data_IF_462976768112
#
_entry.id   IF_462976768112
#
_cell.length_a   1.000
_cell.length_b   1.000
_cell.length_c   1.000
_cell.angle_alpha   90.00
_cell.angle_beta   90.00
_cell.angle_gamma   90.00
#
_symmetry.space_group_name_H-M   'P 1'
#
loop_
_entity.id
_entity.type
_entity.pdbx_description
1 polymer ?
#
# COMPACT_ATOMS: atom_id res chain seq x y z
N UNK A 1 -22.42 20.97 -7.65
CA UNK A 1 -22.17 19.86 -7.03
C UNK A 1 -22.10 19.73 -5.59
N UNK A 2 -22.54 18.69 -5.06
CA UNK A 2 -22.46 18.31 -4.15
C UNK A 2 -21.45 17.62 -3.36
N UNK A 3 -20.17 18.25 -2.97
CA UNK A 3 -19.26 18.10 -2.12
C UNK A 3 -19.68 16.89 -0.82
N UNK A 4 -19.42 15.43 -1.12
CA UNK A 4 -19.48 14.30 -0.28
C UNK A 4 -19.11 15.04 0.92
N UNK A 5 -20.01 14.66 2.17
CA UNK A 5 -19.27 14.50 3.88
C UNK A 5 -17.98 14.57 4.03
N UNK A 6 -17.64 13.26 2.99
CA UNK A 6 -16.53 13.34 3.60
C UNK A 6 -15.18 13.63 3.11
N UNK A 7 -15.38 14.24 1.34
CA UNK A 7 -13.79 15.31 1.19
C UNK A 7 -14.23 16.22 1.73
N UNK A 8 -15.08 16.74 2.04
CA UNK A 8 -15.14 18.23 2.93
C UNK A 8 -14.64 18.10 4.12
N UNK A 9 -14.78 16.97 4.69
CA UNK A 9 -13.90 16.62 6.01
C UNK A 9 -12.79 16.01 5.75
N UNK A 10 -12.56 15.32 5.00
CA UNK A 10 -10.40 15.22 4.74
C UNK A 10 -10.19 16.19 3.83
N UNK A 11 -10.31 17.33 3.13
CA UNK A 11 -9.78 18.75 3.13
C UNK A 11 -9.95 19.76 4.10
N UNK A 12 -10.46 19.67 5.28
CA UNK A 12 -10.79 20.50 6.59
C UNK A 12 -9.48 19.86 7.32
N UNK A 13 -9.22 18.26 7.54
CA UNK A 13 -8.06 17.89 7.90
C UNK A 13 -6.95 17.80 7.48
N UNK A 14 -6.74 17.83 6.00
CA UNK A 14 -5.76 17.91 5.16
C UNK A 14 -5.05 19.29 5.17
N UNK A 15 -6.28 20.57 5.64
CA UNK A 15 -6.21 21.65 5.15
C UNK A 15 -5.68 22.32 3.72
N UNK A 16 -6.39 21.66 2.93
CA UNK A 16 -6.06 21.85 1.58
C UNK A 16 -7.36 23.26 1.05
N UNK A 17 -8.22 23.24 1.90
CA UNK A 17 -8.92 24.30 2.01
C UNK A 17 -8.62 25.79 2.59
N UNK A 18 -7.52 25.90 3.38
CA UNK A 18 -6.85 26.81 3.78
C UNK A 18 -6.53 28.07 2.89
N UNK A 19 -6.62 29.11 3.21
CA UNK A 19 -6.05 30.36 2.43
C UNK A 19 -4.42 30.12 2.31
N UNK A 20 -3.97 30.21 3.37
CA UNK A 20 -2.36 29.50 3.38
C UNK A 20 -1.88 29.05 1.57
N UNK A 21 -2.86 27.98 0.88
CA UNK A 21 -2.44 27.67 -0.40
C UNK A 21 -2.77 27.75 -2.11
N UNK A 22 -2.96 29.33 -1.31
CA UNK A 22 -3.13 30.37 -2.55
C UNK A 22 -2.44 30.54 -3.76
N UNK A 23 -1.28 30.25 -3.80
CA UNK A 23 0.41 30.29 -4.67
C UNK A 23 0.62 28.88 -5.19
N UNK A 24 -0.37 28.82 -6.47
CA UNK A 24 0.03 27.98 -7.23
C UNK A 24 1.41 27.50 -7.26
N UNK A 25 2.46 27.92 -7.04
CA UNK A 25 3.73 27.38 -7.26
C UNK A 25 4.03 27.22 -5.55
N UNK A 26 3.57 27.49 -5.05
CA UNK A 26 3.77 27.04 -3.53
C UNK A 26 2.81 25.31 -3.36
N UNK A 27 1.98 25.50 -3.75
CA UNK A 27 0.73 24.35 -3.80
C UNK A 27 1.64 23.35 -4.42
N UNK A 28 2.35 23.55 -5.91
CA UNK A 28 3.39 22.74 -6.56
C UNK A 28 4.37 21.93 -5.66
N UNK A 29 5.17 23.04 -4.85
CA UNK A 29 6.15 22.15 -4.46
C UNK A 29 5.34 21.58 -3.12
N UNK A 30 4.64 22.04 -2.54
CA UNK A 30 4.18 21.10 -1.42
C UNK A 30 3.38 20.28 -1.69
N UNK A 31 3.03 19.79 -2.44
CA UNK A 31 2.43 18.91 -3.48
C UNK A 31 3.69 17.42 -4.11
N UNK A 32 4.84 17.93 -4.43
CA UNK A 32 5.81 16.81 -4.41
C UNK A 32 6.06 16.48 -3.29
N UNK A 33 6.40 17.75 -2.46
CA UNK A 33 6.99 17.36 -1.34
C UNK A 33 6.54 16.05 -0.53
N UNK A 34 4.57 16.09 -0.47
CA UNK A 34 4.17 15.27 0.45
C UNK A 34 4.19 13.81 -0.45
N UNK A 35 3.95 14.19 -1.71
CA UNK A 35 4.15 13.05 -2.49
C UNK A 35 5.41 12.03 -2.43
N UNK A 36 6.49 12.91 -2.12
CA UNK A 36 7.87 12.09 -2.04
C UNK A 36 7.71 11.62 -0.42
N UNK A 37 7.54 12.47 0.65
CA UNK A 37 6.92 11.75 1.92
C UNK A 37 6.34 10.72 1.84
N UNK A 38 5.10 10.71 1.31
CA UNK A 38 4.40 9.74 1.56
C UNK A 38 4.88 8.20 0.74
N UNK A 39 5.85 8.76 -0.06
CA UNK A 39 6.82 7.35 -0.73
C UNK A 39 6.99 6.90 -0.13
N UNK A 40 8.37 8.11 1.34
CA UNK A 40 9.42 6.88 1.52
C UNK A 40 8.55 6.65 3.04
N UNK A 41 7.75 7.40 3.61
CA UNK A 41 7.06 6.99 4.78
C UNK A 41 6.48 5.53 4.74
N UNK A 42 5.97 5.33 3.37
CA UNK A 42 5.12 3.78 2.85
C UNK A 42 6.53 2.92 3.09
N UNK A 43 7.31 3.05 2.68
CA UNK A 43 8.83 2.67 2.81
C UNK A 43 9.40 2.04 3.98
N UNK A 44 9.36 3.56 4.65
CA UNK A 44 9.70 3.19 6.54
C UNK A 44 8.92 2.71 7.41
N UNK A 45 7.19 2.61 6.70
CA UNK A 45 6.64 1.57 7.49
C UNK A 45 6.34 0.28 6.96
N UNK A 46 7.03 -0.20 6.17
CA UNK A 46 6.44 -1.39 5.73
C UNK A 46 8.36 -2.23 5.93
N UNK A 47 8.83 -1.63 6.75
CA UNK A 47 9.90 -2.19 7.50
C UNK A 47 9.58 -2.57 8.92
N UNK A 48 8.87 -1.88 9.34
CA UNK A 48 8.46 -1.78 10.72
C UNK A 48 8.22 -3.34 11.16
N UNK A 49 6.77 -3.94 9.89
CA UNK A 49 6.14 -5.78 10.31
C UNK A 49 7.05 -6.05 9.73
N UNK A 50 8.29 -6.21 8.91
CA UNK A 50 9.35 -6.71 8.53
C UNK A 50 10.48 -6.95 10.10
N UNK A 51 10.72 -6.05 10.86
CA UNK A 51 11.42 -5.89 11.76
C UNK A 51 10.55 -6.85 13.04
N UNK A 52 9.31 -6.53 13.24
CA UNK A 52 8.52 -7.58 14.35
C UNK A 52 8.42 -8.44 13.80
N UNK A 53 8.65 -9.25 12.75
CA UNK A 53 8.36 -10.70 11.74
C UNK A 53 9.62 -11.39 12.46
N UNK A 54 11.03 -10.64 12.31
CA UNK A 54 11.99 -10.99 12.45
C UNK A 54 12.23 -11.23 13.96
N UNK A 55 11.83 -10.45 15.01
CA UNK A 55 12.07 -10.40 16.38
C UNK A 55 10.99 -11.40 16.82
N UNK A 56 9.98 -12.08 16.35
CA UNK A 56 9.30 -13.17 17.09
C UNK A 56 7.65 -13.25 17.32
N UNK A 57 7.49 -11.62 16.99
CA UNK A 57 6.48 -10.47 17.61
C UNK A 57 5.37 -10.95 16.00
N UNK A 58 5.03 -12.42 15.78
CA UNK A 58 4.50 -12.76 14.76
C UNK A 58 3.15 -11.80 13.93
N UNK A 59 2.26 -12.14 15.37
CA UNK A 59 0.76 -11.64 15.37
C UNK A 59 0.95 -10.21 14.98
N UNK A 60 1.71 -9.27 15.53
CA UNK A 60 2.07 -7.73 15.91
C UNK A 60 2.33 -7.60 14.50
N UNK A 61 3.42 -8.17 13.78
CA UNK A 61 3.86 -7.94 12.45
C UNK A 61 2.65 -8.22 11.18
N UNK A 62 1.51 -8.59 11.58
CA UNK A 62 0.22 -8.65 10.21
C UNK A 62 -0.38 -7.21 10.89
N UNK A 63 -0.41 -6.92 12.00
CA UNK A 63 -1.60 -5.80 12.17
C UNK A 63 -0.75 -4.91 11.73
N UNK A 64 0.33 -4.88 11.99
CA UNK A 64 1.31 -3.73 11.43
C UNK A 64 1.46 -3.87 10.08
N UNK A 65 1.57 -4.71 9.28
CA UNK A 65 0.98 -5.20 7.64
C UNK A 65 -0.32 -4.42 7.39
N UNK A 66 -1.38 -4.99 7.75
CA UNK A 66 -2.61 -4.73 7.30
C UNK A 66 -2.82 -2.69 7.48
N UNK A 67 -2.23 -2.12 8.85
CA UNK A 67 -2.50 -1.19 8.86
C UNK A 67 -1.88 0.12 7.61
N UNK A 68 -0.74 -0.70 6.87
CA UNK A 68 -0.41 0.38 5.55
C UNK A 68 -1.32 -0.13 4.47
N UNK A 69 -2.71 -0.77 4.20
CA UNK A 69 -3.67 -0.32 3.59
C UNK A 69 -4.23 0.32 3.45
N UNK A 70 -4.94 1.45 5.09
CA UNK A 70 -5.25 1.92 5.05
C UNK A 70 -4.97 3.43 4.52
N UNK A 71 -3.74 4.03 4.23
CA UNK A 71 -3.69 5.43 3.58
C UNK A 71 -4.14 4.87 1.89
N UNK A 72 -3.88 3.69 1.16
CA UNK A 72 -4.08 3.51 0.13
C UNK A 72 -5.33 3.61 -0.16
N UNK A 73 -6.41 3.07 1.03
CA UNK A 73 -7.38 2.76 0.70
C UNK A 73 -8.38 4.11 1.14
N UNK A 74 -8.01 5.39 1.55
CA UNK A 74 -8.34 6.56 1.97
C UNK A 74 -7.86 7.42 0.64
N UNK A 75 -6.88 6.97 -0.05
CA UNK A 75 -6.42 7.47 -1.12
C UNK A 75 -7.37 7.47 -2.44
N UNK A 76 -7.61 6.31 -2.82
CA UNK A 76 -8.40 5.34 -3.64
C UNK A 76 -9.66 5.63 -3.31
N UNK A 77 -10.24 6.06 -2.53
CA UNK A 77 -11.56 6.63 -2.07
C UNK A 77 -12.03 7.76 -1.86
N UNK A 78 -10.87 9.28 -1.77
CA UNK A 78 -10.66 9.95 -2.39
C UNK A 78 -10.84 10.62 -3.89
N UNK A 79 -9.66 10.19 -4.51
CA UNK A 79 -9.95 10.02 -5.88
C UNK A 79 -10.82 9.61 -6.57
N UNK A 80 -11.82 8.38 -6.41
CA UNK A 80 -12.64 8.17 -6.38
C UNK A 80 -14.36 8.92 -6.30
N UNK A 81 -14.03 9.25 -5.37
CA UNK A 81 -14.99 11.03 -4.85
C UNK A 81 -14.90 12.16 -5.77
N UNK A 82 -13.66 12.57 -6.39
CA UNK A 82 -13.50 13.46 -6.97
C UNK A 82 -13.53 12.93 -8.75
N UNK A 83 -14.03 11.74 -9.08
CA UNK A 83 -14.44 11.50 -10.23
C UNK A 83 -12.99 10.78 -10.88
N UNK A 84 -11.89 11.17 -10.59
CA UNK A 84 -10.46 10.59 -10.10
C UNK A 84 -10.35 9.13 -10.63
N UNK A 85 -9.87 8.87 -12.09
CA UNK A 85 -9.40 7.10 -12.53
C UNK A 85 -8.10 7.10 -11.71
N UNK A 86 -7.40 6.49 -10.83
CA UNK A 86 -6.25 6.25 -10.30
C UNK A 86 -5.57 5.17 -11.26
N UNK A 87 -6.79 4.57 -12.39
CA UNK A 87 -5.76 3.49 -13.32
C UNK A 87 -5.57 4.41 -14.70
N UNK A 88 -5.98 5.91 -14.87
CA UNK A 88 -5.64 6.24 -15.78
C UNK A 88 -4.46 7.13 -15.82
N UNK A 89 -3.99 8.01 -14.23
CA UNK A 89 -3.12 8.20 -13.61
C UNK A 89 -1.58 7.48 -13.66
N UNK A 90 -1.76 6.12 -13.06
CA UNK A 90 -0.81 5.18 -13.43
C UNK A 90 -0.83 4.42 -14.95
N UNK A 91 -1.57 4.76 -15.41
CA UNK A 91 -1.43 4.48 -16.70
C UNK A 91 0.09 5.54 -17.88
N UNK A 92 -0.27 7.28 -16.96
CA UNK A 92 0.33 7.88 -17.38
C UNK A 92 2.03 7.86 -16.91
N UNK A 93 2.19 7.24 -16.03
CA UNK A 93 3.72 7.45 -14.93
C UNK A 93 4.73 6.55 -15.65
N UNK A 94 5.83 7.29 -15.70
CA UNK A 94 7.02 6.78 -16.57
C UNK A 94 7.55 5.68 -15.88
N UNK A 95 7.60 4.78 -17.06
CA UNK A 95 7.90 3.05 -16.71
C UNK A 95 9.08 2.81 -15.94
N UNK A 96 10.30 3.96 -15.54
CA UNK A 96 11.12 3.70 -14.61
C UNK A 96 10.45 4.03 -13.46
N UNK A 97 9.89 4.56 -13.11
CA UNK A 97 9.16 5.19 -11.75
C UNK A 97 8.63 3.79 -11.56
N UNK A 98 7.77 3.68 -12.17
CA UNK A 98 6.95 1.77 -11.90
C UNK A 98 7.69 0.94 -11.46
N UNK A 99 8.77 0.41 -11.96
CA UNK A 99 9.54 -0.42 -12.32
C UNK A 99 10.38 -0.38 -10.94
N UNK A 100 10.91 1.06 -10.33
CA UNK A 100 11.76 1.05 -8.87
C UNK A 100 10.74 0.81 -8.34
N UNK A 101 9.60 1.95 -8.19
CA UNK A 101 8.86 1.36 -6.80
C UNK A 101 7.71 -0.29 -6.96
N UNK A 102 7.21 -0.23 -7.85
CA UNK A 102 7.05 -2.36 -7.73
C UNK A 102 8.12 -3.02 -6.86
N UNK A 103 9.12 -2.81 -8.04
CA UNK A 103 10.41 -3.71 -7.40
C UNK A 103 10.49 -3.53 -6.05
N UNK A 104 10.91 -2.64 -5.02
CA UNK A 104 11.26 -2.11 -4.23
C UNK A 104 10.16 -2.67 -3.06
N UNK A 105 8.67 -2.02 -3.51
CA UNK A 105 7.68 -2.81 -2.74
C UNK A 105 7.59 -4.13 -2.63
N UNK A 106 7.45 -4.90 -4.06
CA UNK A 106 7.66 -6.85 -4.28
C UNK A 106 8.82 -7.20 -2.96
N UNK A 107 9.95 -6.67 -3.26
CA UNK A 107 11.38 -7.31 -2.32
C UNK A 107 10.83 -7.15 -0.96
N UNK A 108 10.07 -6.07 -0.88
CA UNK A 108 9.86 -5.52 0.88
C UNK A 108 8.71 -6.65 1.20
N UNK A 109 7.94 -6.83 0.56
CA UNK A 109 6.68 -7.85 0.93
C UNK A 109 7.24 -9.34 0.75
N UNK A 110 8.12 -9.62 -0.17
CA UNK A 110 8.89 -11.24 -0.12
C UNK A 110 9.59 -11.23 1.00
N UNK A 111 10.36 -10.23 1.45
CA UNK A 111 10.97 -10.17 2.89
C UNK A 111 10.48 -10.49 3.42
N UNK A 112 9.05 -10.11 4.30
CA UNK A 112 8.06 -9.85 4.88
C UNK A 112 7.12 -11.88 5.31
N UNK A 113 6.98 -11.73 4.11
CA UNK A 113 6.44 -13.52 4.54
C UNK A 113 7.59 -14.71 4.62
N UNK A 114 8.60 -14.78 3.62
CA UNK A 114 9.81 -15.22 4.23
C UNK A 114 10.48 -15.37 5.40
N UNK A 115 10.35 -14.32 6.00
CA UNK A 115 10.30 -13.95 7.71
C UNK A 115 9.52 -14.66 8.44
N UNK A 116 8.14 -14.42 7.90
CA UNK A 116 6.89 -14.81 8.75
C UNK A 116 6.88 -16.54 8.52
N UNK A 117 7.13 -16.73 7.26
CA UNK A 117 7.26 -18.23 6.77
C UNK A 117 8.64 -19.07 7.65
N UNK A 118 9.49 -18.39 7.83
CA UNK A 118 10.58 -19.05 8.34
C UNK A 118 10.50 -19.35 10.23
N UNK A 119 9.85 -18.06 10.66
CA UNK A 119 9.50 -18.61 12.04
C UNK A 119 8.25 -19.08 12.54
N UNK A 120 7.17 -19.12 11.65
CA UNK A 120 6.27 -20.49 11.35
C UNK A 120 7.18 -21.99 10.66
N UNK A 121 8.20 -22.05 10.17
CA UNK A 121 8.46 -23.07 10.14
C UNK A 121 9.47 -23.76 10.79
N UNK A 122 10.11 -23.08 11.95
CA UNK A 122 10.99 -23.48 13.18
C UNK A 122 10.49 -23.27 14.55
N UNK A 123 9.66 -22.77 14.59
CA UNK A 123 8.86 -22.10 15.82
C UNK A 123 9.99 -21.17 16.80
N UNK A 124 11.03 -20.41 15.78
CA UNK A 124 11.64 -19.91 16.45
C UNK A 124 12.32 -18.25 15.64
N UNK A 125 12.51 -17.39 16.91
CA UNK A 125 12.74 -16.20 16.11
C UNK A 125 14.31 -16.33 15.45
N UNK A 126 14.56 -15.62 14.19
CA UNK A 126 15.46 -14.88 13.13
C UNK A 126 16.62 -14.33 13.97
N UNK A 127 16.26 -13.33 15.21
CA UNK A 127 16.74 -12.54 16.14
C UNK A 127 16.10 -12.65 17.33
N UNK A 128 16.84 -13.60 18.55
CA UNK A 128 16.14 -13.33 19.47
C UNK A 128 16.59 -11.88 20.22
N UNK A 129 16.25 -11.29 20.21
CA UNK A 129 15.91 -10.45 21.41
C UNK A 129 15.56 -10.34 23.03
N UNK A 130 15.42 -11.58 23.19
CA UNK A 130 15.11 -12.10 24.66
C UNK A 130 13.48 -11.04 25.42
N UNK A 131 12.81 -10.93 24.60
CA UNK A 131 11.65 -9.44 24.83
C UNK A 131 10.53 -10.51 25.60
N UNK A 132 10.74 -11.39 26.26
CA UNK A 132 9.82 -12.11 27.26
C UNK A 132 8.35 -12.29 26.33
N UNK A 133 8.09 -11.89 25.39
CA UNK A 133 7.04 -12.73 24.31
C UNK A 133 7.84 -13.81 23.92
N UNK A 134 7.17 -14.99 24.68
CA UNK A 134 6.65 -16.01 24.54
C UNK A 134 6.33 -15.89 23.22
N UNK A 135 6.60 -17.15 21.94
CA UNK A 135 6.27 -16.93 21.04
C UNK A 135 4.63 -16.83 20.73
N UNK A 136 3.98 -16.04 21.00
CA UNK A 136 1.97 -16.61 21.41
C UNK A 136 1.45 -16.49 19.66
N UNK A 137 2.28 -17.34 18.93
CA UNK A 137 1.73 -18.28 18.36
C UNK A 137 1.45 -19.13 18.96
N UNK A 138 -0.06 -18.94 18.51
CA UNK A 138 -0.64 -20.02 19.17
C UNK A 138 0.06 -21.57 18.97
N UNK A 139 -0.29 -22.69 19.28
CA UNK A 139 0.10 -24.14 18.45
C UNK A 139 -0.50 -23.97 17.44
N UNK A 140 0.20 -23.47 16.31
CA UNK A 140 -0.28 -22.98 15.45
C UNK A 140 0.14 -24.39 14.44
N UNK A 141 -0.95 -25.32 14.43
CA UNK A 141 -0.64 -26.37 13.92
C UNK A 141 -0.76 -26.07 12.24
N UNK A 142 0.61 -26.98 11.77
CA UNK A 142 1.73 -26.47 10.89
C UNK A 142 1.07 -26.22 9.46
N UNK A 143 -0.56 -26.31 9.67
CA UNK A 143 -1.06 -25.53 7.87
C UNK A 143 -1.61 -24.24 7.94
N UNK A 144 -1.44 -23.67 9.48
CA UNK A 144 -2.46 -21.96 9.84
C UNK A 144 -1.19 -21.15 9.22
N UNK A 145 0.05 -21.10 9.86
CA UNK A 145 1.03 -20.19 9.07
C UNK A 145 1.44 -20.40 7.89
N UNK A 146 1.60 -22.05 7.48
CA UNK A 146 1.58 -21.84 5.67
C UNK A 146 0.67 -21.74 4.84
N UNK A 147 -0.64 -21.43 5.13
CA UNK A 147 -1.72 -20.81 5.07
C UNK A 147 -2.08 -19.25 5.01
N UNK A 148 -1.44 -18.56 5.71
CA UNK A 148 -1.04 -17.56 6.06
C UNK A 148 -0.07 -16.68 5.12
N UNK A 149 0.95 -17.49 4.78
CA UNK A 149 2.38 -17.34 3.89
C UNK A 149 1.38 -17.50 2.07
N UNK A 150 0.96 -18.56 2.48
CA UNK A 150 0.49 -18.90 0.79
C UNK A 150 -0.78 -17.96 0.48
N UNK A 151 -1.41 -17.60 0.86
CA UNK A 151 -2.36 -16.81 1.46
C UNK A 151 -2.10 -15.21 1.20
N UNK A 152 -1.42 -14.94 1.59
CA UNK A 152 -0.98 -13.86 1.60
C UNK A 152 -0.20 -13.32 0.41
N UNK A 153 0.61 -14.21 -0.09
CA UNK A 153 1.45 -14.35 -1.43
C UNK A 153 0.67 -14.35 -2.38
N UNK A 154 -0.66 -15.41 -2.43
CA UNK A 154 -1.60 -15.33 -3.88
C UNK A 154 -2.27 -14.04 -3.63
N UNK A 155 -2.73 -13.59 -2.54
CA UNK A 155 -3.45 -12.58 -2.09
C UNK A 155 -2.70 -11.07 -2.95
N UNK A 156 -1.93 -11.56 -2.49
CA UNK A 156 -0.92 -10.07 -3.24
C UNK A 156 -0.30 -10.13 -4.70
N UNK A 157 -0.70 -10.92 -5.09
CA UNK A 157 -0.51 -11.23 -6.79
C UNK A 157 -1.85 -11.52 -7.49
N UNK A 158 -2.86 -11.41 -6.96
CA UNK A 158 -3.88 -11.49 -7.63
C UNK A 158 -4.51 -10.15 -7.46
N UNK A 159 -4.40 -9.11 -6.09
CA UNK A 159 -4.65 -7.67 -6.06
C UNK A 159 -3.49 -6.75 -7.20
N UNK A 160 -2.33 -7.23 -7.68
CA UNK A 160 -1.58 -6.85 -8.55
C UNK A 160 -2.19 -7.13 -9.90
N UNK A 161 -2.62 -8.36 -9.96
CA UNK A 161 -3.60 -8.17 -11.45
C UNK A 161 -4.51 -8.05 -11.72
N UNK A 162 -5.23 -7.69 -10.56
CA UNK A 162 -7.08 -6.99 -10.94
C UNK A 162 -6.07 -5.52 -11.44
N UNK A 163 -4.98 -5.14 -10.48
CA UNK A 163 -5.19 -3.72 -10.32
C UNK A 163 -4.43 -3.75 -12.00
N UNK A 164 -3.96 -4.52 -12.99
CA UNK A 164 -3.06 -4.22 -13.76
C UNK A 164 -4.22 -4.57 -15.16
N UNK A 165 -5.36 -5.32 -14.82
CA UNK A 165 -6.21 -5.62 -15.71
C UNK A 165 -7.46 -4.30 -15.66
N UNK A 166 -7.51 -3.85 -14.62
CA UNK A 166 -8.40 -2.62 -14.94
C UNK A 166 -8.03 -1.43 -15.21
N UNK A 167 -6.16 -1.52 -15.25
CA UNK A 167 -5.89 -0.49 -16.07
C UNK A 167 -5.72 -0.60 -17.58
N UNK A 168 -5.57 -1.95 -17.59
CA UNK A 168 -5.78 -2.00 -19.77
C UNK A 168 -6.97 -2.07 -19.76
N UNK A 169 -8.23 -1.89 -19.08
CA UNK A 169 -9.33 -2.17 -19.71
C UNK A 169 -9.57 0.11 -19.37
N UNK A 170 -9.36 0.55 -18.75
CA UNK A 170 -9.38 2.10 -18.76
C UNK A 170 -8.57 2.61 -19.75
N UNK A 171 -7.26 2.47 -20.27
CA UNK A 171 -6.67 2.60 -21.74
C UNK A 171 -7.89 2.49 -22.55
N UNK A 172 -8.06 1.30 -22.46
CA UNK A 172 -8.82 0.08 -24.16
C UNK A 172 -10.61 1.68 -23.89
N UNK A 173 -11.27 1.81 -23.10
CA UNK A 173 -12.52 2.72 -23.11
C UNK A 173 -11.83 4.25 -23.10
N UNK A 174 -10.84 4.72 -23.16
CA UNK A 174 -10.09 5.91 -23.46
C UNK A 174 -9.74 6.28 -24.78
N UNK A 175 -9.20 4.97 -25.50
CA UNK A 175 -9.19 5.30 -26.95
C UNK A 175 -10.32 4.65 -27.96
N UNK A 176 -11.59 3.83 -27.26
CA UNK A 176 -12.66 4.15 -27.91
C UNK A 176 -13.53 5.10 -27.79
N UNK A 177 -13.11 6.16 -27.02
CA UNK A 177 -13.94 7.02 -26.88
C UNK A 177 -13.43 7.91 -27.68
N UNK A 178 -12.37 8.50 -27.74
CA UNK A 178 -11.17 8.98 -28.87
C UNK A 178 -11.56 9.03 -30.36
N UNK A 179 -12.11 7.87 -30.50
CA UNK A 179 -12.55 6.74 -31.79
C UNK A 179 -13.97 7.46 -32.24
N UNK A 180 -14.53 7.79 -31.61
CA UNK A 180 -16.12 8.29 -31.76
C UNK A 180 -16.25 10.09 -31.95
N UNK A 181 -15.30 10.39 -31.55
CA UNK A 181 -15.26 11.27 -31.56
C UNK A 181 -14.23 12.23 -32.32
N UNK A 182 -13.86 11.46 -32.99
CA UNK A 182 -13.10 11.86 -34.66
C UNK A 182 -13.59 11.28 -35.83
#
# INVERSE_FOLDING_TARGET
MSTSTFVSTADTISGLNDPSMSDERESDIVLRGTAFAYTLSTFAALVVPIGLALTGTGLWSIVAFAALIIPSLALSLYCRSEGLSMELLAARSTRRRKITFWATTIALIVGFFAALSFHAATGHPLIDVGNGFDSGAPELHFGFPFGLVVGGLIGTAVAIYSLRRGRRLAVQREREQRLIEE
#
